data_IF_741101862365
#
_entry.id   IF_741101862365
#
_cell.length_a   1.000
_cell.length_b   1.000
_cell.length_c   1.000
_cell.angle_alpha   90.00
_cell.angle_beta   90.00
_cell.angle_gamma   90.00
#
_symmetry.space_group_name_H-M   'P 1'
#
loop_
_entity.id
_entity.type
_entity.pdbx_description
1 polymer ?
#
# COMPACT_ATOMS: atom_id res chain seq x y z
N UNK A 1 -8.73 -16.97 1.68
CA UNK A 1 -9.59 -16.38 0.12
C UNK A 1 -10.89 -15.19 0.70
N UNK A 2 -11.14 -14.01 0.31
CA UNK A 2 -12.17 -13.82 0.85
C UNK A 2 -13.70 -13.86 0.19
N UNK A 3 -14.77 -14.41 0.45
CA UNK A 3 -15.45 -15.52 0.08
C UNK A 3 -16.94 -14.40 0.26
N UNK A 4 -18.20 -14.66 -0.64
CA UNK A 4 -19.18 -14.28 -0.01
C UNK A 4 -20.43 -15.61 0.60
N UNK A 5 -20.51 -15.47 1.98
CA UNK A 5 -21.29 -16.52 2.47
C UNK A 5 -22.25 -16.33 2.96
N UNK A 6 -23.73 -17.03 2.12
CA UNK A 6 -24.89 -16.35 2.33
C UNK A 6 -25.29 -14.85 2.51
N UNK A 7 -24.36 -13.69 1.51
CA UNK A 7 -24.87 -12.71 1.85
C UNK A 7 -23.84 -11.89 2.60
N UNK A 8 -23.07 -12.56 3.37
CA UNK A 8 -22.23 -11.28 3.92
C UNK A 8 -20.30 -12.57 3.74
N UNK A 9 -19.71 -11.19 3.72
CA UNK A 9 -18.41 -11.11 3.13
C UNK A 9 -17.57 -11.60 4.60
N UNK A 10 -16.59 -12.85 3.97
CA UNK A 10 -15.85 -13.58 4.79
C UNK A 10 -14.63 -14.01 4.45
N UNK A 11 -13.44 -14.74 5.15
CA UNK A 11 -12.42 -15.53 4.80
C UNK A 11 -12.28 -16.99 5.31
N UNK A 12 -12.02 -17.58 4.00
CA UNK A 12 -11.79 -18.86 4.12
C UNK A 12 -10.49 -19.43 4.12
N UNK A 13 -10.04 -20.09 5.14
CA UNK A 13 -8.58 -20.82 4.70
C UNK A 13 -8.72 -21.89 3.84
N UNK A 14 -7.94 -21.42 2.56
CA UNK A 14 -7.49 -22.77 1.35
C UNK A 14 -6.07 -23.04 1.17
N UNK A 15 -5.77 -24.21 1.92
CA UNK A 15 -4.82 -24.71 1.48
C UNK A 15 -3.74 -24.60 0.13
N UNK A 16 -3.04 -24.82 -0.21
CA UNK A 16 -2.75 -24.29 -1.71
C UNK A 16 -2.32 -25.87 -2.57
N UNK A 17 -2.28 -26.64 -1.74
CA UNK A 17 -2.28 -27.86 -2.36
C UNK A 17 -3.94 -28.78 -2.42
N UNK A 18 -4.92 -28.13 -2.31
CA UNK A 18 -6.15 -28.35 -2.39
C UNK A 18 -6.50 -28.49 -3.89
N UNK A 19 -7.51 -29.52 -3.63
CA UNK A 19 -7.95 -30.02 -5.24
C UNK A 19 -8.80 -28.51 -6.09
N UNK A 20 -8.33 -28.70 -7.24
CA UNK A 20 -8.83 -27.20 -7.81
C UNK A 20 -8.28 -26.31 -7.58
N UNK A 21 -7.60 -26.03 -6.78
CA UNK A 21 -7.02 -24.67 -6.58
C UNK A 21 -5.37 -24.31 -7.62
N UNK A 22 -5.32 -23.39 -8.31
CA UNK A 22 -3.71 -22.76 -9.11
C UNK A 22 -3.24 -22.14 -8.83
N UNK A 23 -2.30 -21.95 -8.86
CA UNK A 23 -1.41 -20.02 -9.08
C UNK A 23 -0.41 -20.25 -9.75
N UNK A 24 -0.77 -19.15 -10.48
CA UNK A 24 -0.30 -18.62 -11.64
C UNK A 24 0.72 -17.42 -11.00
N UNK A 25 2.02 -17.33 -11.71
CA UNK A 25 1.94 -16.02 -11.82
C UNK A 25 1.74 -14.89 -12.42
N UNK A 26 1.14 -13.59 -11.98
CA UNK A 26 1.00 -12.68 -12.68
C UNK A 26 2.24 -11.22 -12.31
N UNK A 27 3.20 -11.54 -13.18
CA UNK A 27 3.75 -10.31 -12.91
C UNK A 27 2.86 -8.73 -12.44
N UNK A 28 3.84 -7.89 -11.43
CA UNK A 28 3.06 -6.68 -11.49
C UNK A 28 3.95 -5.98 -11.61
N UNK A 29 3.68 -4.42 -12.35
CA UNK A 29 4.52 -3.24 -12.99
C UNK A 29 5.29 -2.82 -10.82
N UNK A 30 4.74 -2.75 -10.08
CA UNK A 30 5.32 -2.67 -8.87
C UNK A 30 5.29 -3.83 -7.71
N UNK A 31 6.02 -3.91 -6.64
CA UNK A 31 5.83 -4.69 -5.55
C UNK A 31 6.22 -6.00 -6.18
N UNK A 32 6.99 -6.45 -6.86
CA UNK A 32 7.79 -7.42 -7.53
C UNK A 32 8.29 -8.48 -6.43
N UNK A 33 9.22 -7.94 -5.65
CA UNK A 33 9.26 -8.86 -4.35
C UNK A 33 8.42 -9.79 -4.04
N UNK A 34 6.62 -9.44 -3.79
CA UNK A 34 5.48 -9.84 -3.67
C UNK A 34 5.04 -11.02 -3.82
N UNK A 35 6.00 -11.06 -5.41
CA UNK A 35 5.63 -12.35 -5.96
C UNK A 35 4.07 -12.43 -6.83
N UNK A 36 3.44 -11.36 -7.08
CA UNK A 36 2.13 -10.95 -7.24
C UNK A 36 1.91 -12.41 -8.45
N UNK A 37 0.46 -13.12 -7.47
CA UNK A 37 0.21 -13.91 -8.72
C UNK A 37 -1.28 -14.29 -8.58
N UNK A 38 -2.03 -15.16 -9.56
CA UNK A 38 -3.79 -14.96 -10.41
C UNK A 38 -3.62 -16.45 -9.46
N UNK A 39 -4.51 -16.36 -8.51
CA UNK A 39 -5.50 -17.57 -7.89
C UNK A 39 -6.62 -18.00 -8.24
N UNK A 40 -6.22 -19.23 -9.28
CA UNK A 40 -7.54 -19.95 -9.57
C UNK A 40 -8.66 -20.96 -8.75
N UNK A 41 -9.56 -20.86 -8.32
CA UNK A 41 -10.58 -21.43 -7.45
C UNK A 41 -11.69 -22.40 -8.82
N UNK A 42 -11.11 -23.86 -8.94
CA UNK A 42 -12.30 -24.76 -9.53
C UNK A 42 -12.83 -25.39 -9.01
N UNK A 43 -14.12 -25.56 -8.25
CA UNK A 43 -14.71 -26.51 -7.73
C UNK A 43 -14.09 -26.93 -6.94
N UNK A 44 -13.62 -26.00 -5.59
CA UNK A 44 -12.60 -26.40 -4.83
C UNK A 44 -13.57 -26.12 -3.20
N UNK A 45 -13.49 -27.46 -2.31
CA UNK A 45 -14.16 -27.89 -1.45
C UNK A 45 -13.13 -27.69 -0.12
N UNK A 46 -13.56 -27.41 0.67
CA UNK A 46 -13.07 -27.00 2.41
C UNK A 46 -13.81 -27.25 3.15
N UNK A 47 -13.53 -27.65 3.90
CA UNK A 47 -14.58 -28.31 5.21
C UNK A 47 -14.85 -27.01 6.35
N UNK A 48 -15.66 -26.49 6.62
CA UNK A 48 -16.43 -25.34 7.68
C UNK A 48 -15.63 -25.32 8.34
N UNK A 49 -14.69 -25.61 8.89
CA UNK A 49 -13.83 -25.38 10.12
C UNK A 49 -12.55 -24.57 9.27
N UNK A 50 -12.43 -24.38 8.16
CA UNK A 50 -11.63 -23.77 7.80
C UNK A 50 -12.30 -21.98 7.30
N UNK A 51 -13.59 -21.74 7.83
CA UNK A 51 -13.84 -20.47 8.12
C UNK A 51 -13.30 -19.77 9.15
N UNK A 52 -12.72 -18.73 8.84
CA UNK A 52 -11.85 -17.76 9.44
C UNK A 52 -12.48 -17.24 10.58
N UNK A 53 -12.44 -17.80 11.89
CA UNK A 53 -12.98 -17.04 13.19
C UNK A 53 -14.09 -18.47 13.60
N UNK A 54 -14.22 -19.53 12.91
CA UNK A 54 -15.08 -20.29 13.13
C UNK A 54 -16.14 -20.61 12.19
N UNK A 55 -16.57 -21.89 12.27
CA UNK A 55 -18.58 -22.06 11.35
C UNK A 55 -19.78 -21.49 12.44
N UNK A 56 -19.38 -21.47 13.53
CA UNK A 56 -20.38 -21.15 14.85
C UNK A 56 -20.61 -19.78 14.63
N UNK A 57 -19.93 -18.78 13.66
CA UNK A 57 -19.78 -17.63 14.28
C UNK A 57 -21.07 -17.30 13.75
N UNK A 58 -21.93 -16.25 14.26
CA UNK A 58 -23.05 -15.42 13.49
C UNK A 58 -22.95 -14.70 12.33
N UNK A 59 -23.65 -14.64 11.54
CA UNK A 59 -23.39 -13.78 10.22
C UNK A 59 -22.92 -12.25 10.51
N UNK A 60 -23.78 -11.63 11.28
CA UNK A 60 -23.08 -10.14 11.98
C UNK A 60 -22.02 -10.02 13.02
N UNK A 61 -21.34 -10.98 13.22
CA UNK A 61 -20.04 -11.28 14.00
C UNK A 61 -18.88 -11.09 12.83
N UNK A 62 -19.12 -12.02 12.05
CA UNK A 62 -18.38 -12.57 10.87
C UNK A 62 -18.16 -11.57 10.05
N UNK A 63 -19.20 -11.19 9.32
CA UNK A 63 -18.96 -9.23 8.70
C UNK A 63 -18.54 -8.07 9.81
N UNK A 64 -18.43 -8.62 10.89
CA UNK A 64 -17.97 -7.43 11.47
C UNK A 64 -16.18 -7.72 11.39
N UNK A 65 -16.20 -9.04 11.62
CA UNK A 65 -14.98 -9.39 11.15
C UNK A 65 -13.58 -9.48 10.14
N UNK A 66 -14.65 -9.44 8.99
CA UNK A 66 -14.31 -9.17 7.93
C UNK A 66 -14.03 -7.74 7.87
N UNK A 67 -14.70 -6.54 8.00
CA UNK A 67 -14.69 -5.21 8.17
C UNK A 67 -13.34 -5.01 9.12
N UNK A 68 -13.09 -5.57 10.03
CA UNK A 68 -12.12 -5.13 10.96
C UNK A 68 -10.55 -5.93 10.32
N UNK A 69 -10.15 -6.94 9.89
CA UNK A 69 -9.44 -7.39 8.76
C UNK A 69 -8.57 -6.22 7.74
N UNK A 70 -9.71 -5.49 7.05
CA UNK A 70 -9.43 -4.73 6.02
C UNK A 70 -9.15 -3.05 6.90
N UNK A 71 -9.87 -2.73 7.89
CA UNK A 71 -9.56 -1.67 7.97
C UNK A 71 -7.70 -1.50 8.73
N UNK A 72 -7.54 -2.92 9.50
CA UNK A 72 -5.98 -3.20 9.56
C UNK A 72 -4.96 -2.93 8.69
N UNK A 73 -5.58 -3.44 7.19
CA UNK A 73 -4.38 -3.70 6.36
C UNK A 73 -4.48 -2.66 5.83
N UNK A 74 -5.65 -1.36 5.47
CA UNK A 74 -5.32 0.37 5.25
C UNK A 74 -4.07 0.68 6.01
N UNK A 75 -4.31 0.83 7.26
CA UNK A 75 -3.30 1.33 7.86
C UNK A 75 -1.92 0.58 7.78
N UNK A 76 -1.82 -0.60 7.53
CA UNK A 76 -0.68 -1.10 6.87
C UNK A 76 0.27 -0.91 5.73
N UNK A 77 -0.97 -0.94 4.62
CA UNK A 77 -0.50 0.02 3.55
C UNK A 77 -0.40 1.47 3.24
N UNK A 78 -0.97 2.48 4.40
CA UNK A 78 -0.20 3.61 4.61
C UNK A 78 0.86 3.87 5.35
N UNK A 79 1.14 2.65 5.91
CA UNK A 79 2.69 2.48 7.12
C UNK A 79 3.54 2.32 5.56
N UNK A 80 3.18 1.30 4.49
CA UNK A 80 4.36 1.22 4.18
C UNK A 80 4.27 2.38 2.89
N UNK A 81 3.15 2.75 2.46
CA UNK A 81 3.49 4.55 1.71
C UNK A 81 4.02 5.01 2.56
N UNK A 82 4.46 5.05 3.77
CA UNK A 82 5.10 6.63 4.85
C UNK A 82 6.37 5.97 4.33
N UNK A 83 7.25 4.80 4.63
CA UNK A 83 8.34 4.56 4.61
C UNK A 83 9.24 3.92 3.35
N UNK A 84 8.35 4.26 2.31
CA UNK A 84 8.54 4.45 0.76
C UNK A 84 8.95 5.85 0.05
N UNK A 85 7.66 6.73 0.43
CA UNK A 85 7.77 8.08 0.46
C UNK A 85 8.92 8.79 1.21
N UNK A 86 9.56 8.43 2.39
CA UNK A 86 10.41 8.77 3.01
C UNK A 86 11.34 8.25 2.11
N UNK A 87 11.99 7.11 1.84
CA UNK A 87 12.96 6.72 0.82
C UNK A 87 13.12 7.78 -0.08
N UNK A 88 12.13 7.78 -1.01
CA UNK A 88 12.31 8.63 -1.82
C UNK A 88 12.52 10.21 -1.59
N UNK A 89 12.10 10.86 -0.87
CA UNK A 89 12.53 12.41 -0.45
C UNK A 89 14.18 12.11 0.05
N UNK A 90 14.42 11.38 0.79
CA UNK A 90 15.69 11.31 0.94
C UNK A 90 16.64 11.34 0.07
N UNK A 91 16.25 10.24 -0.58
CA UNK A 91 16.84 10.33 -1.91
C UNK A 91 17.13 11.62 -2.54
N UNK A 92 16.00 12.48 -2.82
CA UNK A 92 16.10 13.26 -4.27
C UNK A 92 16.36 14.61 -3.45
N UNK A 93 16.47 14.84 -1.97
CA UNK A 93 17.19 15.52 -0.97
C UNK A 93 18.39 16.25 -1.40
N UNK A 94 19.45 15.15 -1.34
CA UNK A 94 20.92 15.90 -1.67
C UNK A 94 20.80 15.86 -3.52
N UNK A 95 20.08 14.96 -4.17
CA UNK A 95 20.82 14.48 -5.50
C UNK A 95 20.09 16.61 -6.15
N UNK A 96 19.41 16.86 -5.74
CA UNK A 96 18.58 18.16 -6.11
C UNK A 96 19.85 19.53 -5.69
N UNK A 97 20.52 19.34 -4.42
CA UNK A 97 21.25 20.43 -4.02
C UNK A 97 22.70 20.15 -5.05
N UNK A 98 23.23 18.68 -5.28
CA UNK A 98 24.32 18.48 -6.22
C UNK A 98 24.30 18.67 -7.66
N UNK A 99 23.33 18.29 -8.40
CA UNK A 99 22.55 18.21 -9.65
C UNK A 99 23.08 20.33 -9.98
N UNK A 100 23.78 20.31 -10.82
CA UNK A 100 24.11 21.63 -11.75
C UNK A 100 23.36 21.74 -12.93
N UNK A 101 22.95 22.78 -13.04
CA UNK A 101 22.07 22.91 -14.10
C UNK A 101 21.74 24.74 -14.50
N UNK A 102 22.09 24.91 -16.01
CA UNK A 102 21.42 26.63 -16.28
C UNK A 102 22.67 27.34 -14.87
N UNK A 103 24.26 27.07 -14.79
CA UNK A 103 25.42 27.47 -13.95
C UNK A 103 24.84 27.60 -12.34
N UNK A 104 23.78 26.74 -11.76
CA UNK A 104 23.64 26.48 -10.41
C UNK A 104 23.00 24.91 -9.70
N UNK A 105 23.07 24.73 -8.82
CA UNK A 105 22.08 23.64 -8.10
C UNK A 105 20.88 23.93 -8.67
N UNK A 106 20.19 22.74 -8.87
CA UNK A 106 18.61 22.72 -9.20
C UNK A 106 17.39 23.30 -8.05
N UNK A 107 18.12 22.88 -6.93
CA UNK A 107 17.50 23.21 -5.71
C UNK A 107 17.46 24.54 -5.73
N UNK A 108 17.83 25.66 -6.04
CA UNK A 108 17.79 27.01 -6.16
C UNK A 108 16.53 27.53 -6.91
N UNK A 109 16.10 26.19 -7.96
CA UNK A 109 15.16 26.88 -8.82
C UNK A 109 13.64 26.33 -7.88
N UNK A 110 12.95 27.56 -7.68
CA UNK A 110 11.88 27.46 -7.20
C UNK A 110 10.67 26.16 -7.15
N UNK A 111 10.69 25.89 -8.40
CA UNK A 111 9.53 24.74 -8.95
C UNK A 111 9.83 23.52 -8.74
N UNK A 112 11.42 23.62 -7.92
CA UNK A 112 12.36 22.08 -7.52
C UNK A 112 12.07 21.99 -6.14
N UNK A 113 11.98 23.33 -5.29
CA UNK A 113 12.40 23.71 -3.99
C UNK A 113 10.87 23.41 -3.64
N UNK A 114 9.93 23.74 -4.23
CA UNK A 114 8.51 23.79 -3.58
C UNK A 114 8.04 22.21 -4.19
N UNK A 115 8.58 21.56 -4.65
CA UNK A 115 7.97 19.96 -5.13
C UNK A 115 8.76 19.53 -3.79
N UNK A 116 9.84 19.30 -3.89
CA UNK A 116 10.78 19.00 -2.40
C UNK A 116 9.82 19.12 -0.93
N UNK A 117 9.52 20.30 -0.80
CA UNK A 117 8.76 20.46 0.52
C UNK A 117 7.34 20.07 0.46
N UNK A 118 6.62 19.87 -0.53
CA UNK A 118 5.48 19.58 -1.15
C UNK A 118 5.32 17.85 -0.54
N UNK A 119 6.28 17.05 -1.07
CA UNK A 119 6.83 15.61 -0.75
C UNK A 119 6.75 15.41 0.87
N UNK A 120 7.24 16.41 1.32
CA UNK A 120 7.55 16.62 3.13
C UNK A 120 6.06 16.65 3.51
N UNK A 121 5.32 17.86 3.52
CA UNK A 121 4.41 18.15 3.51
C UNK A 121 3.03 17.07 3.80
N UNK A 122 3.06 16.93 2.30
CA UNK A 122 2.21 15.49 2.35
C UNK A 122 2.80 14.24 2.85
N UNK A 123 4.05 13.67 3.43
CA UNK A 123 4.56 12.33 3.69
C UNK A 123 4.08 12.76 5.46
N UNK A 124 4.52 14.07 5.58
CA UNK A 124 4.18 14.35 7.47
C UNK A 124 2.71 14.03 7.29
N UNK A 125 1.83 14.72 6.89
CA UNK A 125 0.56 14.45 6.67
C UNK A 125 -0.27 13.23 6.85
N UNK A 126 0.28 12.36 5.70
CA UNK A 126 0.04 10.54 5.51
C UNK A 126 0.67 10.34 7.24
N UNK A 127 1.86 10.35 7.56
CA UNK A 127 2.12 10.03 8.81
C UNK A 127 1.57 10.28 10.03
N UNK A 128 0.93 10.98 10.14
CA UNK A 128 0.27 11.71 11.10
C UNK A 128 -0.99 11.01 11.40
N UNK A 129 -1.91 11.33 10.28
CA UNK A 129 -3.03 10.63 10.51
C UNK A 129 -3.14 8.41 10.50
N UNK A 130 -1.60 8.31 10.00
CA UNK A 130 -1.31 6.83 9.91
C UNK A 130 -1.87 6.65 11.93
N UNK A 131 -0.21 7.31 12.32
CA UNK A 131 -0.02 7.26 13.52
C UNK A 131 -0.82 7.12 14.32
N UNK A 132 -1.89 8.18 14.20
CA UNK A 132 -3.68 8.41 14.84
C UNK A 132 -4.39 7.16 14.71
N UNK A 133 -4.08 6.85 13.84
CA UNK A 133 -5.24 5.12 13.45
C UNK A 133 -4.63 4.36 14.49
N UNK A 134 -3.45 4.24 14.09
CA UNK A 134 -2.76 2.62 14.69
C UNK A 134 -2.80 3.17 16.25
N UNK A 135 -2.49 4.69 17.13
CA UNK A 135 -2.58 4.62 18.39
C UNK A 135 -3.69 4.35 18.93
N UNK A 136 -5.24 4.96 17.67
CA UNK A 136 -6.42 4.43 18.33
C UNK A 136 -6.67 3.04 18.59
N UNK A 137 -6.32 2.64 17.59
CA UNK A 137 -6.21 1.20 17.78
C UNK A 137 -5.75 0.36 19.03
N UNK A 138 -4.61 0.43 19.21
CA UNK A 138 -3.89 0.06 20.35
C UNK A 138 -4.24 0.21 21.35
N UNK A 139 -5.11 1.41 21.67
CA UNK A 139 -6.11 2.04 23.03
C UNK A 139 -7.27 1.49 22.81
N UNK A 140 -7.54 0.79 22.06
CA UNK A 140 -9.04 -0.52 21.72
C UNK A 140 -10.25 0.81 21.13
N UNK A 141 -9.62 2.19 21.01
CA UNK A 141 -10.65 3.37 20.30
C UNK A 141 -11.03 2.94 19.17
N UNK A 142 -12.61 3.23 18.55
CA UNK A 142 -12.76 3.43 17.11
C UNK A 142 -12.01 4.10 16.32
N UNK A 143 -11.09 3.49 15.36
CA UNK A 143 -10.75 4.26 14.28
C UNK A 143 -10.42 3.92 13.16
N UNK A 144 -12.09 3.92 12.72
CA UNK A 144 -12.59 3.33 11.32
C UNK A 144 -12.56 4.78 10.44
N UNK A 145 -12.43 6.02 10.71
CA UNK A 145 -12.35 7.24 10.34
C UNK A 145 -10.76 7.51 9.84
N UNK A 146 -10.12 6.84 10.67
CA UNK A 146 -8.70 7.34 10.75
C UNK A 146 -8.18 6.02 9.78
N UNK A 147 -8.36 4.76 9.54
CA UNK A 147 -7.71 3.89 8.34
C UNK A 147 -8.55 4.59 7.36
N UNK A 148 -9.97 5.01 7.02
CA UNK A 148 -10.37 4.89 5.63
C UNK A 148 -9.78 6.49 5.45
N UNK A 149 -9.44 7.48 6.24
CA UNK A 149 -8.80 8.89 6.01
C UNK A 149 -7.10 8.42 5.47
N UNK A 150 -6.42 7.72 6.35
CA UNK A 150 -5.16 7.20 5.46
C UNK A 150 -4.62 6.28 4.52
N UNK A 151 -5.83 5.59 4.45
CA UNK A 151 -6.15 4.28 3.13
C UNK A 151 -6.61 5.39 2.06
N UNK A 152 -6.92 6.40 1.48
CA UNK A 152 -7.54 7.04 0.25
C UNK A 152 -6.24 8.46 0.47
N UNK A 153 -6.17 9.10 1.60
CA UNK A 153 -4.39 9.51 1.73
C UNK A 153 -3.15 9.00 1.01
N UNK A 154 -2.89 7.67 1.44
CA UNK A 154 -1.84 7.31 1.06
C UNK A 154 -2.02 6.62 -0.60
N UNK A 155 -3.58 6.13 -0.64
CA UNK A 155 -3.83 6.18 -2.71
C UNK A 155 -3.40 7.45 -3.37
N UNK A 156 -3.84 8.65 -2.90
CA UNK A 156 -3.76 9.46 -3.82
C UNK A 156 -2.28 10.96 -3.60
N UNK A 157 -1.69 10.33 -2.35
CA UNK A 157 -0.62 11.45 -2.51
C UNK A 157 0.77 9.96 -2.80
N UNK A 158 0.61 9.23 -2.12
CA UNK A 158 1.64 7.88 -1.99
C UNK A 158 2.31 8.30 -3.83
N UNK A 159 0.94 8.08 -4.44
CA UNK A 159 1.54 7.79 -6.27
C UNK A 159 1.89 9.39 -6.69
N UNK A 160 1.55 10.42 -6.32
CA UNK A 160 2.26 11.60 -6.63
C UNK A 160 3.67 11.86 -6.10
N UNK A 161 3.88 11.37 -4.73
CA UNK A 161 5.46 11.53 -3.99
C UNK A 161 6.53 10.87 -5.12
N UNK A 162 5.98 9.63 -5.25
CA UNK A 162 6.36 8.46 -6.50
C UNK A 162 6.54 9.52 -7.82
N UNK A 163 5.70 9.89 -8.14
CA UNK A 163 6.11 10.48 -10.23
C UNK A 163 6.79 11.99 -9.58
N UNK A 164 6.63 12.64 -8.11
CA UNK A 164 7.71 13.69 -7.85
C UNK A 164 9.12 13.45 -8.09
N UNK A 165 9.34 12.08 -7.55
CA UNK A 165 10.62 11.36 -7.16
C UNK A 165 11.14 11.20 -8.20
N UNK A 166 10.47 10.61 -9.46
CA UNK A 166 10.71 10.51 -10.83
C UNK A 166 11.07 11.80 -11.71
N UNK A 167 10.46 12.67 -11.52
CA UNK A 167 10.56 14.21 -12.34
C UNK A 167 11.36 14.82 -11.64
N UNK A 168 11.71 15.03 -10.22
CA UNK A 168 12.81 15.99 -9.64
C UNK A 168 14.14 14.98 -10.15
N UNK A 169 14.79 14.23 -10.58
CA UNK A 169 15.57 13.34 -11.10
C UNK A 169 15.99 13.87 -13.04
N UNK A 170 14.42 14.45 -13.60
CA UNK A 170 14.41 14.44 -14.89
C UNK A 170 14.56 13.20 -15.58
N UNK A 171 15.22 12.78 -17.01
CA UNK A 171 14.97 11.57 -17.54
C UNK A 171 15.94 10.92 -16.99
N UNK A 172 16.91 10.93 -15.70
CA UNK A 172 17.58 10.22 -15.16
C UNK A 172 16.92 8.98 -14.38
N UNK A 173 15.64 9.96 -13.53
CA UNK A 173 14.73 9.24 -12.63
C UNK A 173 13.81 8.16 -13.58
N UNK A 174 13.72 8.39 -14.98
CA UNK A 174 13.03 7.26 -15.87
C UNK A 174 13.78 5.97 -16.03
N UNK A 175 15.38 5.87 -16.07
CA UNK A 175 16.40 5.42 -15.84
C UNK A 175 16.85 4.35 -14.72
N UNK A 176 17.00 2.58 -15.11
CA UNK A 176 16.79 1.82 -13.76
C UNK A 176 18.52 2.06 -12.82
N UNK A 177 19.09 3.61 -13.25
CA UNK A 177 20.27 3.43 -12.75
C UNK A 177 20.09 4.08 -10.94
N UNK A 178 18.84 5.08 -11.10
CA UNK A 178 18.24 5.53 -9.87
C UNK A 178 16.77 4.56 -9.68
N UNK A 179 16.61 4.27 -8.03
CA UNK A 179 15.99 3.72 -7.17
C UNK A 179 14.46 3.91 -7.47
N UNK A 180 14.35 5.37 -7.58
CA UNK A 180 13.21 6.63 -7.72
C UNK A 180 12.12 6.04 -8.49
N UNK A 181 12.43 5.13 -9.90
CA UNK A 181 11.45 4.60 -10.73
C UNK A 181 10.82 3.84 -9.92
N UNK A 182 11.68 2.51 -9.40
CA UNK A 182 10.77 1.25 -8.75
C UNK A 182 10.22 1.89 -7.65
N UNK A 183 10.51 2.57 -6.75
CA UNK A 183 9.34 3.64 -5.80
C UNK A 183 8.25 4.25 -5.87
N UNK A 184 8.42 4.91 -7.42
CA UNK A 184 7.03 4.78 -7.96
C UNK A 184 6.23 3.88 -8.45
N UNK A 185 6.88 2.86 -8.81
CA UNK A 185 6.18 1.63 -9.55
C UNK A 185 5.44 1.19 -8.04
N UNK A 186 6.00 0.92 -7.36
CA UNK A 186 5.95 0.39 -5.64
C UNK A 186 4.36 1.22 -5.24
N UNK A 187 4.86 2.40 -5.01
CA UNK A 187 3.61 3.21 -4.61
C UNK A 187 2.27 3.53 -5.40
N UNK A 188 2.72 3.28 -6.77
CA UNK A 188 1.23 3.33 -7.33
C UNK A 188 0.50 1.68 -7.38
N UNK A 189 0.96 0.70 -6.38
CA UNK A 189 0.47 -0.23 -6.35
C UNK A 189 -0.81 -0.21 -5.12
N UNK A 190 -0.34 0.56 -3.57
CA UNK A 190 -0.68 1.48 -3.07
C UNK A 190 -2.26 1.82 -3.41
N UNK A 191 -2.75 2.83 -4.73
CA UNK A 191 -3.88 3.38 -4.51
C UNK A 191 -4.69 2.23 -5.55
N UNK A 192 -4.26 1.12 -6.06
CA UNK A 192 -5.27 -0.10 -6.58
C UNK A 192 -5.33 -1.44 -5.46
N UNK A 193 -3.95 -1.72 -4.92
CA UNK A 193 -4.47 -2.90 -3.86
C UNK A 193 -5.37 -2.68 -2.88
N UNK A 194 -6.01 -3.91 -2.35
CA UNK A 194 -7.05 -3.48 -1.03
C UNK A 194 -6.44 -4.80 -0.04
N UNK A 195 -6.46 -5.27 1.07
CA UNK A 195 -6.39 -5.99 1.57
C UNK A 195 -4.93 -6.53 1.98
N UNK A 196 -4.40 -7.02 2.75
CA UNK A 196 -3.09 -8.11 2.60
C UNK A 196 -2.77 -8.96 2.40
N UNK A 197 -2.34 -9.13 1.22
CA UNK A 197 -1.85 -10.91 1.04
C UNK A 197 -0.48 -11.11 1.86
N UNK A 198 -1.54 -11.79 3.17
CA UNK A 198 -1.04 -12.47 4.43
C UNK A 198 -0.65 -13.95 3.36
N UNK A 199 0.50 -13.21 3.46
CA UNK A 199 1.57 -14.77 3.04
C UNK A 199 1.56 -15.50 4.76
#
# INVERSE_FOLDING_TARGET
VAVDLDGVNTFVIVESSTEGVVVEADPSMGVRAAGLGRVLLKDVKVPATNLLGGADLDSETRGSDYGEIIRRARLGWAALACGTAEAVLEYVKPYVKERQAFGEPIANRQGVAFMVSNIRIELDGLRLITLRGVSRLDQGRSYNREAGLARRFASEKGMQIGSDGVQLLGGHGFTKEHPVERWYRDLRAIGVAEGVVVL
#
